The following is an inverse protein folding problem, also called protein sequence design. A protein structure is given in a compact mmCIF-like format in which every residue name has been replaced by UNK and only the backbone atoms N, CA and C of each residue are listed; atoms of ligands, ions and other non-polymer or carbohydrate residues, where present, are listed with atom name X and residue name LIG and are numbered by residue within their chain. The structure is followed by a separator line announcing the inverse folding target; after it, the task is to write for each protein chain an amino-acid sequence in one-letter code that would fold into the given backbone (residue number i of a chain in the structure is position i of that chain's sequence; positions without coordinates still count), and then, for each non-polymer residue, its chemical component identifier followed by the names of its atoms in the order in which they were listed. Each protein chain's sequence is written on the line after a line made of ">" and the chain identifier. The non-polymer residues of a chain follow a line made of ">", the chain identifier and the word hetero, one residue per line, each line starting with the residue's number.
data_IF_209545003673
#
_entry.id   IF_209545003673
#
_cell.length_a   1.000
_cell.length_b   1.000
_cell.length_c   1.000
_cell.angle_alpha   90.00
_cell.angle_beta   90.00
_cell.angle_gamma   90.00
#
_symmetry.space_group_name_H-M   'P 1'
#
loop_
_entity.id
_entity.type
_entity.pdbx_description
1 polymer ?
#
# COMPACT_ATOMS: atom_id res chain seq x y z
N UNK A 1 9.44 51.59 -11.89
CA UNK A 1 9.74 50.30 -10.94
C UNK A 1 8.65 49.62 -11.48
N UNK A 2 8.54 48.34 -12.19
CA UNK A 2 7.82 47.45 -12.45
C UNK A 2 7.27 46.34 -11.29
N UNK A 3 5.73 45.87 -11.68
CA UNK A 3 5.00 45.25 -10.68
C UNK A 3 5.30 44.06 -9.93
N UNK A 4 6.67 43.17 -10.90
CA UNK A 4 7.46 42.30 -10.31
C UNK A 4 8.74 42.65 -9.49
N UNK A 5 8.78 43.85 -9.65
CA UNK A 5 10.29 44.22 -8.95
C UNK A 5 9.63 44.84 -6.79
N UNK A 6 8.25 45.33 -7.13
CA UNK A 6 7.44 45.34 -5.85
C UNK A 6 7.05 44.22 -5.10
N UNK A 7 6.83 43.00 -5.87
CA UNK A 7 6.88 41.80 -5.45
C UNK A 7 7.97 41.17 -4.41
N UNK A 8 8.67 41.17 -5.34
CA UNK A 8 10.09 40.84 -4.95
C UNK A 8 10.45 41.30 -3.82
N UNK A 9 10.56 42.45 -3.87
CA UNK A 9 10.91 43.77 -2.58
C UNK A 9 9.85 42.98 -1.65
N UNK A 10 8.64 42.80 -1.80
CA UNK A 10 7.68 42.23 -0.45
C UNK A 10 7.71 41.18 0.17
N UNK A 11 8.24 40.21 -0.47
CA UNK A 11 9.05 38.89 -0.49
C UNK A 11 10.38 38.89 0.64
N UNK A 12 11.38 39.66 0.35
CA UNK A 12 12.56 39.64 0.99
C UNK A 12 12.30 40.24 2.36
N UNK A 13 11.45 41.36 2.27
CA UNK A 13 10.90 42.15 3.33
C UNK A 13 10.01 41.00 4.18
N UNK A 14 9.40 40.16 3.79
CA UNK A 14 8.27 39.10 4.73
C UNK A 14 9.54 38.48 4.83
N UNK A 15 10.41 37.57 4.22
CA UNK A 15 11.56 36.59 4.76
C UNK A 15 12.32 37.19 5.84
N UNK A 16 12.54 38.80 5.78
CA UNK A 16 13.58 38.95 7.00
C UNK A 16 12.71 39.40 8.16
N UNK A 17 11.77 39.61 8.15
CA UNK A 17 10.51 39.32 9.20
C UNK A 17 10.21 38.48 9.93
N UNK A 18 10.36 37.30 9.46
CA UNK A 18 10.33 36.02 9.59
C UNK A 18 11.64 35.40 10.41
N UNK A 19 12.78 35.80 9.85
CA UNK A 19 14.04 35.32 10.52
C UNK A 19 14.23 35.91 11.60
N UNK A 20 13.95 37.46 11.97
CA UNK A 20 13.91 37.77 12.72
C UNK A 20 13.05 37.32 13.87
N UNK A 21 11.81 37.13 13.57
CA UNK A 21 10.90 36.43 14.64
C UNK A 21 11.52 34.82 15.43
N UNK A 22 12.30 34.25 14.64
CA UNK A 22 12.65 33.27 15.01
C UNK A 22 14.12 32.94 15.96
N UNK A 23 14.75 34.31 15.43
CA UNK A 23 15.26 34.29 16.19
C UNK A 23 15.58 35.19 17.70
N UNK A 24 14.47 35.84 17.49
CA UNK A 24 14.15 36.23 18.91
C UNK A 24 14.05 35.58 20.25
N UNK A 25 14.73 36.13 21.54
CA UNK A 25 14.38 34.82 22.13
C UNK A 25 13.18 34.92 23.54
N UNK A 26 12.52 35.66 22.92
CA UNK A 26 10.97 35.62 23.48
C UNK A 26 10.06 34.36 23.25
N UNK A 27 9.80 34.11 24.05
CA UNK A 27 8.65 32.69 23.62
C UNK A 27 7.64 32.89 22.34
N UNK A 28 7.81 31.94 21.95
CA UNK A 28 7.02 31.96 20.12
C UNK A 28 5.39 32.46 20.43
N UNK A 29 5.10 33.82 20.14
CA UNK A 29 3.83 34.15 20.61
C UNK A 29 2.23 33.05 20.47
N UNK A 30 2.35 33.16 22.23
CA UNK A 30 0.88 32.24 22.28
C UNK A 30 0.07 32.28 21.34
N UNK A 31 -0.92 32.24 21.02
CA UNK A 31 -2.33 32.13 20.41
C UNK A 31 -3.40 33.23 20.44
N UNK A 32 -3.19 34.25 21.36
CA UNK A 32 -3.98 34.73 21.60
C UNK A 32 -4.95 35.99 20.52
N UNK A 33 -4.18 35.93 19.29
CA UNK A 33 -5.32 35.79 18.47
C UNK A 33 -5.55 34.94 17.55
N UNK A 34 -7.20 34.85 17.56
CA UNK A 34 -7.81 33.64 16.55
C UNK A 34 -7.63 33.55 15.17
N UNK A 35 -6.73 32.59 15.00
CA UNK A 35 -6.22 32.28 13.92
C UNK A 35 -7.46 31.66 12.70
N UNK A 36 -7.46 32.63 11.87
CA UNK A 36 -8.71 32.90 11.24
C UNK A 36 -8.00 31.26 10.21
N UNK A 37 -8.76 29.84 10.51
CA UNK A 37 -8.59 29.09 10.30
C UNK A 37 -8.80 29.12 8.33
N UNK A 38 -9.64 29.93 8.45
CA UNK A 38 -10.28 30.13 6.37
C UNK A 38 -8.87 31.03 5.55
N UNK A 39 -7.61 31.51 6.56
CA UNK A 39 -6.73 31.89 5.82
C UNK A 39 -5.34 31.46 6.04
N UNK A 40 -5.26 30.08 6.42
CA UNK A 40 -4.26 29.29 6.61
C UNK A 40 -4.19 28.55 5.67
N UNK A 41 -2.80 28.51 5.18
CA UNK A 41 -2.70 27.31 3.77
C UNK A 41 -3.01 26.27 4.19
N UNK A 42 -4.15 25.76 3.34
CA UNK A 42 -4.90 24.93 3.45
C UNK A 42 -3.73 23.64 2.68
N UNK A 43 -3.13 23.23 2.85
CA UNK A 43 -1.93 21.88 2.00
C UNK A 43 -2.48 21.41 0.77
N UNK A 44 -2.59 22.39 -0.16
CA UNK A 44 -3.48 22.14 -1.83
C UNK A 44 -2.52 20.97 -2.71
N UNK A 45 -1.79 20.56 -1.48
CA UNK A 45 -1.08 19.55 -2.41
C UNK A 45 -2.38 18.07 -2.33
N UNK A 46 -2.71 18.00 -3.76
CA UNK A 46 -3.61 17.13 -4.00
C UNK A 46 -2.77 15.70 -3.75
N UNK A 47 -3.49 14.75 -3.05
CA UNK A 47 -2.50 13.43 -2.14
C UNK A 47 -2.80 13.38 -3.65
N UNK A 48 -1.56 11.94 -3.73
CA UNK A 48 -1.28 11.71 -5.01
C UNK A 48 -1.98 10.48 -4.89
N UNK A 49 -2.67 9.98 -4.21
CA UNK A 49 -3.98 9.27 -4.21
C UNK A 49 -5.09 9.60 -4.35
N UNK A 50 -5.00 11.02 -4.93
CA UNK A 50 -6.89 11.47 -5.01
C UNK A 50 -7.62 11.98 -4.15
N UNK A 51 -7.14 12.05 -3.21
CA UNK A 51 -8.16 11.90 -1.65
C UNK A 51 -8.65 13.62 -1.95
N UNK A 52 -9.25 14.13 -3.13
CA UNK A 52 -9.71 15.42 -2.82
C UNK A 52 -11.36 15.44 -1.70
N UNK A 53 -10.72 16.61 -0.42
CA UNK A 53 -11.73 16.83 -0.28
C UNK A 53 -13.32 17.33 -0.83
N UNK A 54 -14.25 16.54 -1.17
CA UNK A 54 -15.15 17.03 -1.55
C UNK A 54 -15.96 17.97 -0.50
N UNK A 55 -15.59 19.04 -0.94
CA UNK A 55 -16.29 20.28 0.19
C UNK A 55 -15.82 20.14 1.24
N UNK A 56 -15.82 21.69 1.82
CA UNK A 56 -15.86 21.59 3.41
C UNK A 56 -17.14 21.40 3.97
N UNK A 57 -17.81 20.70 4.66
CA UNK A 57 -18.80 20.23 5.28
C UNK A 57 -19.64 19.00 4.89
N UNK A 58 -18.95 18.34 3.92
CA UNK A 58 -19.65 17.23 3.44
C UNK A 58 -19.94 15.89 4.46
N UNK A 59 -20.97 15.68 4.93
CA UNK A 59 -21.22 14.37 5.95
C UNK A 59 -20.57 12.48 5.45
N UNK A 60 -19.79 13.22 4.30
CA UNK A 60 -19.68 11.31 3.42
C UNK A 60 -17.93 11.23 4.51
N UNK A 61 -17.34 10.03 4.84
CA UNK A 61 -16.34 9.52 5.52
C UNK A 61 -15.37 9.83 4.56
N UNK A 62 -13.95 10.78 4.55
CA UNK A 62 -13.22 10.89 3.94
C UNK A 62 -12.76 9.47 3.57
N UNK A 63 -12.78 8.09 4.26
CA UNK A 63 -12.33 7.12 3.93
C UNK A 63 -13.36 6.03 3.64
N UNK A 64 -13.20 4.86 2.41
CA UNK A 64 -14.11 3.65 2.64
C UNK A 64 -14.12 3.21 1.12
N UNK A 65 -14.90 2.31 0.81
CA UNK A 65 -15.15 1.64 -0.37
C UNK A 65 -15.33 2.71 -1.49
N UNK A 66 -15.87 3.94 -1.25
CA UNK A 66 -15.81 4.82 -2.58
C UNK A 66 -14.66 5.67 -2.88
N UNK A 67 -13.30 5.32 -2.40
CA UNK A 67 -12.32 6.16 -2.64
C UNK A 67 -11.74 5.48 -3.73
N UNK A 68 -11.20 7.08 -4.54
CA UNK A 68 -10.50 6.48 -5.82
C UNK A 68 -9.01 5.71 -5.89
N UNK A 69 -8.39 5.26 -4.93
CA UNK A 69 -7.67 4.11 -4.79
C UNK A 69 -8.37 2.74 -4.37
N UNK A 70 -9.46 2.47 -3.78
CA UNK A 70 -9.88 1.27 -3.31
C UNK A 70 -11.11 1.12 -4.77
N UNK A 71 -11.62 1.85 -5.40
CA UNK A 71 -11.77 1.26 -6.66
C UNK A 71 -11.17 0.88 -7.35
N UNK A 72 -9.52 1.65 -7.50
CA UNK A 72 -8.63 1.15 -8.57
C UNK A 72 -8.55 -0.17 -8.29
N UNK A 73 -8.27 -0.68 -7.24
CA UNK A 73 -7.83 -2.02 -5.90
C UNK A 73 -8.80 -2.67 -6.51
N UNK A 74 -10.02 -2.31 -6.60
CA UNK A 74 -10.99 -3.51 -6.79
C UNK A 74 -11.59 -3.57 -8.04
N UNK A 75 -10.47 -2.76 -9.17
CA UNK A 75 -11.30 -3.02 -10.28
C UNK A 75 -9.47 -3.85 -10.63
N UNK A 76 -8.45 -3.71 -10.21
CA UNK A 76 -7.92 -4.27 -10.49
C UNK A 76 -7.50 -6.24 -10.18
N UNK A 77 -8.50 -6.52 -9.34
CA UNK A 77 -8.61 -7.57 -8.79
C UNK A 77 -9.99 -8.30 -9.94
N UNK A 78 -9.21 -8.89 -10.65
CA UNK A 78 -9.93 -9.69 -11.91
C UNK A 78 -10.82 -11.06 -11.04
N UNK A 79 -12.02 -11.37 -11.83
CA UNK A 79 -12.59 -12.74 -11.83
C UNK A 79 -11.74 -13.99 -11.69
N UNK A 80 -10.62 -13.95 -12.36
CA UNK A 80 -9.91 -14.75 -13.00
C UNK A 80 -8.74 -15.00 -11.63
N UNK A 81 -8.47 -13.76 -10.95
CA UNK A 81 -7.57 -13.81 -9.80
C UNK A 81 -7.98 -14.63 -8.07
N UNK A 82 -9.95 -13.93 -8.41
CA UNK A 82 -10.60 -14.56 -6.97
C UNK A 82 -10.53 -16.02 -6.63
N UNK A 83 -10.64 -16.51 -8.29
CA UNK A 83 -10.71 -17.90 -8.80
C UNK A 83 -9.58 -18.37 -8.60
N UNK A 84 -8.08 -18.42 -8.79
CA UNK A 84 -6.91 -18.70 -8.47
C UNK A 84 -6.92 -19.16 -7.09
N UNK A 85 -7.57 -17.79 -6.29
CA UNK A 85 -7.26 -18.06 -5.03
C UNK A 85 -7.90 -18.69 -4.43
N UNK A 86 -9.10 -18.82 -5.03
CA UNK A 86 -10.64 -20.10 -4.18
C UNK A 86 -9.86 -21.15 -4.56
N UNK A 87 -9.39 -21.63 -5.59
CA UNK A 87 -8.78 -22.81 -6.05
C UNK A 87 -7.88 -23.20 -5.51
N UNK A 88 -6.86 -22.06 -5.44
CA UNK A 88 -5.48 -22.33 -4.07
C UNK A 88 -5.82 -22.36 -2.71
N UNK A 89 -6.77 -22.46 -2.07
CA UNK A 89 -7.16 -21.86 -0.59
C UNK A 89 -7.71 -23.63 -0.26
N UNK A 90 -8.90 -23.78 -1.46
CA UNK A 90 -9.57 -25.29 -1.18
C UNK A 90 -8.47 -26.67 -1.53
N UNK A 91 -7.78 -26.38 -2.09
CA UNK A 91 -6.04 -27.67 -2.37
C UNK A 91 -5.58 -27.12 -1.00
N UNK A 92 -5.00 -26.31 -0.38
CA UNK A 92 -4.31 -26.23 -0.07
C UNK A 92 -5.08 -27.16 1.44
N UNK A 93 -6.40 -26.37 2.00
CA UNK A 93 -7.12 -26.98 2.61
C UNK A 93 -7.31 -28.84 2.78
N UNK A 94 -7.58 -28.84 1.67
CA UNK A 94 -7.49 -30.83 1.13
C UNK A 94 -6.23 -31.38 1.38
N UNK A 95 -5.50 -31.12 1.03
CA UNK A 95 -3.97 -31.22 1.73
C UNK A 95 -3.44 -31.22 2.84
N UNK A 96 -3.73 -30.16 3.69
CA UNK A 96 -3.47 -30.38 5.26
C UNK A 96 -4.88 -30.58 5.62
N UNK A 97 -4.97 -31.47 5.10
CA UNK A 97 -6.61 -32.43 6.09
C UNK A 97 -5.80 -33.46 5.79
N UNK A 98 -5.56 -34.20 4.39
CA UNK A 98 -5.02 -35.49 4.31
C UNK A 98 -3.64 -35.62 4.69
N UNK A 99 -2.67 -34.80 4.43
CA UNK A 99 -1.38 -35.01 5.95
C UNK A 99 -1.90 -35.12 7.20
N UNK A 100 -2.91 -34.64 8.15
CA UNK A 100 -3.04 -34.40 9.19
C UNK A 100 -3.47 -36.09 9.54
N UNK A 101 -4.66 -36.30 8.56
CA UNK A 101 -5.23 -37.74 8.84
C UNK A 101 -4.02 -38.84 8.45
N UNK A 102 -3.47 -38.33 7.85
CA UNK A 102 -2.43 -39.59 7.39
C UNK A 102 -1.02 -39.85 8.79
N UNK A 103 -0.79 -38.87 9.20
CA UNK A 103 -0.20 -38.06 10.58
C UNK A 103 -0.91 -39.26 11.98
N UNK A 104 -2.24 -38.77 12.08
CA UNK A 104 -2.90 -39.42 12.68
C UNK A 104 -3.35 -41.11 12.92
N UNK A 105 -3.13 -41.44 11.17
CA UNK A 105 -3.02 -42.92 10.95
C UNK A 105 -2.17 -43.75 10.80
N UNK A 106 -0.56 -43.03 11.17
CA UNK A 106 0.63 -43.85 10.56
C UNK A 106 1.58 -42.91 12.45
N UNK A 107 0.63 -42.92 13.69
CA UNK A 107 1.14 -42.77 14.52
C UNK A 107 2.06 -43.31 15.30
N UNK A 108 3.66 -43.26 15.22
CA UNK A 108 4.42 -44.32 15.17
C UNK A 108 5.37 -43.57 15.57
N UNK A 109 6.20 -43.68 17.16
CA UNK A 109 7.34 -42.56 17.53
C UNK A 109 8.50 -42.90 16.93
N UNK A 110 8.80 -43.68 16.24
CA UNK A 110 9.96 -44.12 15.46
C UNK A 110 10.18 -43.36 14.33
N UNK A 111 9.18 -42.66 13.72
CA UNK A 111 9.09 -42.20 12.37
C UNK A 111 9.53 -40.73 12.26
N UNK A 112 9.57 -40.04 13.31
CA UNK A 112 9.14 -38.94 13.34
C UNK A 112 10.81 -37.94 12.84
N UNK A 113 11.30 -38.50 12.94
CA UNK A 113 12.70 -37.99 12.09
C UNK A 113 12.27 -37.88 10.46
N UNK A 114 12.04 -38.79 10.00
CA UNK A 114 11.95 -39.22 8.79
C UNK A 114 10.52 -38.09 8.32
N UNK A 115 9.83 -37.75 9.06
CA UNK A 115 8.43 -36.69 9.02
C UNK A 115 9.41 -35.31 9.20
N UNK A 116 9.95 -35.09 9.75
CA UNK A 116 10.98 -33.87 10.01
C UNK A 116 11.55 -33.56 8.48
N UNK A 117 12.30 -34.17 8.34
CA UNK A 117 13.20 -34.27 7.01
C UNK A 117 12.11 -34.22 5.93
N UNK A 118 11.09 -35.09 5.69
CA UNK A 118 10.02 -34.74 4.47
C UNK A 118 9.46 -33.53 4.51
N UNK A 119 9.07 -32.84 5.89
CA UNK A 119 8.69 -31.41 5.93
C UNK A 119 9.82 -30.27 5.66
N UNK A 120 10.92 -30.11 5.66
CA UNK A 120 11.84 -29.49 5.37
C UNK A 120 12.22 -29.76 3.64
N UNK A 121 12.16 -31.21 3.08
CA UNK A 121 12.43 -31.26 1.93
C UNK A 121 11.15 -30.47 0.79
N UNK A 122 10.03 -30.79 2.00
CA UNK A 122 8.72 -30.11 1.12
C UNK A 122 8.81 -28.64 1.01
N UNK A 123 9.15 -28.13 2.12
CA UNK A 123 8.68 -26.57 1.61
C UNK A 123 10.31 -25.88 0.65
N UNK A 124 11.66 -26.90 1.05
CA UNK A 124 12.49 -26.37 -0.13
C UNK A 124 12.02 -26.51 -1.49
N UNK A 125 11.06 -27.66 -1.86
CA UNK A 125 10.50 -28.45 -2.81
C UNK A 125 9.32 -27.19 -3.48
N UNK A 126 8.53 -26.75 -2.58
CA UNK A 126 7.71 -25.74 -2.78
C UNK A 126 7.75 -24.74 -3.20
N UNK A 127 9.28 -23.78 -2.47
CA UNK A 127 9.91 -22.59 -2.54
C UNK A 127 10.71 -22.27 -4.18
N UNK A 128 11.24 -23.70 -4.42
CA UNK A 128 11.90 -23.87 -5.90
C UNK A 128 10.68 -24.33 -6.72
N UNK A 129 9.58 -24.63 -6.62
CA UNK A 129 8.56 -25.18 -7.56
C UNK A 129 7.93 -23.16 -7.98
N UNK A 130 7.18 -22.89 -6.68
CA UNK A 130 6.93 -21.65 -6.85
C UNK A 130 7.59 -20.54 -7.92
N UNK A 131 9.23 -20.52 -7.46
CA UNK A 131 10.18 -19.85 -8.07
C UNK A 131 10.05 -20.26 -9.74
N UNK A 132 10.41 -21.20 -9.70
CA UNK A 132 10.08 -21.76 -11.33
C UNK A 132 8.72 -21.42 -12.26
N UNK A 133 7.67 -21.32 -11.67
CA UNK A 133 6.56 -21.40 -11.91
C UNK A 133 6.49 -19.42 -12.41
N UNK A 134 6.80 -19.03 -11.45
CA UNK A 134 6.86 -17.37 -11.14
C UNK A 134 8.13 -16.92 -12.58
N UNK A 135 8.81 -17.60 -12.85
CA UNK A 135 9.85 -17.25 -13.66
C UNK A 135 9.48 -17.92 -14.99
N UNK A 136 8.83 -18.51 -14.88
CA UNK A 136 7.83 -18.89 -16.29
C UNK A 136 6.43 -18.36 -16.66
N UNK A 137 5.78 -17.50 -15.85
CA UNK A 137 5.20 -16.41 -16.07
C UNK A 137 5.68 -15.50 -16.60
N UNK A 138 6.33 -14.93 -16.17
CA UNK A 138 7.49 -13.23 -16.49
C UNK A 138 8.20 -13.61 -18.01
N UNK A 139 8.67 -15.05 -18.43
CA UNK A 139 9.45 -15.58 -19.61
C UNK A 139 8.39 -15.68 -20.43
N UNK A 140 7.15 -16.14 -20.35
CA UNK A 140 6.01 -16.48 -21.46
C UNK A 140 5.04 -16.19 -21.41
N UNK A 141 4.75 -15.21 -20.41
CA UNK A 141 3.46 -14.09 -20.41
C UNK A 141 3.99 -12.44 -20.99
N UNK A 142 5.40 -12.61 -21.25
CA UNK A 142 5.51 -11.46 -22.38
C UNK A 142 4.81 -11.52 -23.58
N UNK A 143 3.92 -9.97 -24.21
CA UNK A 143 3.03 -10.31 -25.16
C UNK A 143 3.70 -10.62 -26.66
N UNK A 144 4.52 -11.39 -26.29
CA UNK A 144 5.76 -11.19 -28.14
C UNK A 144 5.69 -12.83 -28.16
N UNK A 145 5.24 -13.42 -27.24
CA UNK A 145 6.13 -15.04 -27.20
C UNK A 145 4.81 -16.40 -27.99
N UNK A 146 3.49 -15.93 -28.06
CA UNK A 146 2.31 -16.79 -28.57
C UNK A 146 0.65 -16.54 -28.69
N UNK A 147 0.29 -15.70 -27.30
CA UNK A 147 -0.94 -15.07 -27.28
C UNK A 147 -1.52 -13.54 -27.91
N UNK A 148 -0.78 -13.14 -28.85
CA UNK A 148 -0.68 -11.98 -29.27
C UNK A 148 -0.94 -12.10 -30.88
N UNK A 149 -1.78 -12.99 -31.39
CA UNK A 149 -2.12 -13.11 -32.79
C UNK A 149 -3.81 -14.12 -33.08
#
# INVERSE_FOLDING_TARGET
>A
MTDSEVKEFSEKELVQKEEKMFMSPDPAPTLDEEIDTSKLPSMPEDDPNGNVNSEMGAAAPRWGPQHAGARALASMYSKEKRLQEQISVVIASILFVCVFVNLLRSWDSSIWGSVLICAVLGIMTADFASGLVHWGADTFGSVETYFGR
#
